data_IF_518876193999
#
_entry.id   IF_518876193999
#
_cell.length_a   1.000
_cell.length_b   1.000
_cell.length_c   1.000
_cell.angle_alpha   90.00
_cell.angle_beta   90.00
_cell.angle_gamma   90.00
#
_symmetry.space_group_name_H-M   'P 1'
#
loop_
_entity.id
_entity.type
_entity.pdbx_description
1 polymer ?
#
# COMPACT_ATOMS: atom_id res chain seq x y z
N UNK A 1 -32.15 9.82 1.39
CA UNK A 1 -31.34 8.24 0.49
C UNK A 1 -30.57 8.57 -0.11
N UNK A 2 -28.85 7.97 -0.43
CA UNK A 2 -27.52 7.99 -1.03
C UNK A 2 -28.43 7.07 -1.94
N UNK A 3 -28.31 7.27 -3.37
CA UNK A 3 -28.73 6.71 -3.97
C UNK A 3 -27.24 6.41 -5.17
N UNK A 4 -26.15 5.28 -5.36
CA UNK A 4 -25.65 5.27 -6.31
C UNK A 4 -25.59 4.10 -7.20
N UNK A 5 -25.05 4.80 -7.88
CA UNK A 5 -25.34 4.56 -9.77
C UNK A 5 -24.14 3.26 -10.40
N UNK A 6 -24.31 2.32 -10.63
CA UNK A 6 -23.08 1.39 -11.06
C UNK A 6 -22.07 1.88 -12.19
N UNK A 7 -21.84 3.22 -12.80
CA UNK A 7 -21.36 3.94 -13.89
C UNK A 7 -20.63 4.80 -12.80
N UNK A 8 -20.95 5.26 -11.45
CA UNK A 8 -20.42 5.85 -10.53
C UNK A 8 -19.12 5.06 -9.98
N UNK A 9 -19.63 3.96 -9.59
CA UNK A 9 -18.51 2.82 -9.10
C UNK A 9 -17.54 2.69 -9.76
N UNK A 10 -17.90 2.15 -11.17
CA UNK A 10 -17.18 1.97 -12.32
C UNK A 10 -15.90 2.81 -12.74
N UNK A 11 -16.07 4.20 -12.75
CA UNK A 11 -15.79 4.71 -13.02
C UNK A 11 -14.69 5.76 -11.73
N UNK A 12 -15.21 5.43 -10.65
CA UNK A 12 -14.29 6.22 -9.75
C UNK A 12 -13.38 5.18 -9.23
N UNK A 13 -13.66 3.58 -9.51
CA UNK A 13 -12.17 2.67 -9.49
C UNK A 13 -11.25 2.89 -10.55
N UNK A 14 -11.95 3.33 -11.69
CA UNK A 14 -10.95 3.29 -12.78
C UNK A 14 -10.13 4.38 -13.00
N UNK A 15 -10.57 5.79 -12.28
CA UNK A 15 -10.19 7.01 -12.07
C UNK A 15 -9.04 7.04 -11.44
N UNK A 16 -9.73 6.30 -10.28
CA UNK A 16 -8.64 6.31 -8.96
C UNK A 16 -7.40 5.40 -9.64
N UNK A 17 -7.20 4.35 -10.08
CA UNK A 17 -6.52 3.54 -10.70
C UNK A 17 -5.40 4.03 -11.32
N UNK A 18 -5.98 4.93 -12.44
CA UNK A 18 -5.07 5.97 -12.94
C UNK A 18 -4.63 6.90 -12.95
N UNK A 19 -5.20 7.96 -11.50
CA UNK A 19 -4.82 8.64 -11.01
C UNK A 19 -3.15 8.26 -10.15
N UNK A 20 -3.85 7.17 -9.46
CA UNK A 20 -2.36 6.50 -8.48
C UNK A 20 -1.42 5.90 -9.17
N UNK A 21 -1.73 5.49 -10.93
CA UNK A 21 -0.53 4.90 -11.75
C UNK A 21 0.66 6.04 -11.88
N UNK A 22 0.20 7.34 -11.63
CA UNK A 22 1.55 8.47 -12.31
C UNK A 22 1.70 9.58 -11.45
N UNK A 23 0.83 9.67 -10.01
CA UNK A 23 1.23 10.41 -9.08
C UNK A 23 1.42 9.17 -7.41
N UNK A 24 2.52 10.04 -7.46
CA UNK A 24 2.65 9.56 -5.61
C UNK A 24 2.00 10.27 -4.79
N UNK A 25 1.57 10.08 -3.34
CA UNK A 25 1.08 11.22 -2.23
C UNK A 25 2.42 12.03 -2.55
N UNK A 26 1.71 13.29 -1.86
CA UNK A 26 2.08 14.34 -1.70
C UNK A 26 3.51 14.73 -0.76
N UNK A 27 3.03 13.49 0.94
CA UNK A 27 3.44 13.49 2.40
C UNK A 27 4.65 12.35 1.44
N UNK A 28 4.58 11.42 1.13
CA UNK A 28 5.67 10.36 0.61
C UNK A 28 6.95 11.44 -0.15
N UNK A 29 6.24 12.04 -1.10
CA UNK A 29 7.34 13.30 -2.04
C UNK A 29 8.04 13.95 -1.16
N UNK A 30 7.38 14.60 -0.19
CA UNK A 30 7.64 15.31 0.81
C UNK A 30 9.16 14.75 2.16
N UNK A 31 8.42 13.14 2.59
CA UNK A 31 9.58 12.58 3.39
C UNK A 31 11.07 11.73 2.52
N UNK A 32 10.25 11.62 0.74
CA UNK A 32 11.67 11.32 0.55
C UNK A 32 12.50 11.82 -0.14
N UNK A 33 11.83 13.49 -0.63
CA UNK A 33 13.01 14.74 -0.45
C UNK A 33 13.98 15.27 1.02
N UNK A 34 13.18 14.97 2.21
CA UNK A 34 14.06 15.58 3.20
C UNK A 34 15.09 13.73 3.44
N UNK A 35 14.42 13.04 2.61
CA UNK A 35 15.57 11.49 2.79
C UNK A 35 16.70 11.72 1.99
N UNK A 36 16.56 12.58 1.15
CA UNK A 36 17.06 13.07 -0.10
C UNK A 36 18.67 14.06 0.30
N UNK A 37 17.88 15.21 1.02
CA UNK A 37 18.73 16.03 1.75
C UNK A 37 19.67 15.74 2.72
N UNK A 38 18.98 14.51 3.76
CA UNK A 38 20.22 13.97 4.52
C UNK A 38 20.81 12.99 4.51
N UNK A 39 20.50 12.23 3.04
CA UNK A 39 21.47 11.20 2.70
C UNK A 39 22.83 11.47 2.30
N UNK A 40 23.54 10.51 3.22
CA UNK A 40 25.02 10.94 3.22
C UNK A 40 25.83 9.60 1.95
N UNK A 41 25.30 8.74 1.46
CA UNK A 41 25.75 7.65 0.93
C UNK A 41 25.22 8.05 -0.86
N UNK A 42 26.21 8.32 -1.35
CA UNK A 42 26.10 8.91 -2.64
C UNK A 42 25.30 8.18 -3.53
N UNK A 43 25.51 6.83 -3.56
CA UNK A 43 24.72 5.69 -4.29
C UNK A 43 23.37 5.51 -3.91
N UNK A 44 22.55 5.62 -2.82
CA UNK A 44 21.80 6.00 -2.14
C UNK A 44 21.04 6.69 -2.26
N UNK A 45 21.94 8.55 -2.32
CA UNK A 45 21.54 9.95 -2.15
C UNK A 45 21.09 9.98 -4.20
N UNK A 46 21.66 9.24 -5.54
CA UNK A 46 21.57 9.29 -6.55
C UNK A 46 19.96 8.05 -6.87
N UNK A 47 19.89 6.94 -6.25
CA UNK A 47 18.35 6.50 -5.95
C UNK A 47 17.55 6.85 -5.77
N UNK A 48 17.32 7.62 -4.64
CA UNK A 48 16.18 8.44 -4.09
C UNK A 48 16.36 9.72 -5.27
N UNK A 49 17.07 10.28 -5.76
CA UNK A 49 16.71 11.47 -6.95
C UNK A 49 15.85 10.75 -7.91
N UNK A 50 16.50 9.67 -8.59
CA UNK A 50 16.04 9.37 -9.29
C UNK A 50 14.38 8.81 -8.96
N UNK A 51 14.50 8.53 -8.09
CA UNK A 51 12.95 7.92 -7.92
C UNK A 51 11.88 9.37 -7.87
N UNK A 52 12.81 10.64 -6.87
CA UNK A 52 12.10 12.18 -7.40
C UNK A 52 11.88 12.46 -8.83
N UNK A 53 13.18 11.67 -9.69
CA UNK A 53 12.56 12.43 -11.43
C UNK A 53 11.67 11.52 -11.85
N UNK A 54 11.77 10.59 -11.35
CA UNK A 54 10.65 9.38 -12.05
C UNK A 54 9.78 9.92 -11.90
N UNK A 55 8.70 10.50 -10.52
CA UNK A 55 7.67 11.09 -9.86
C UNK A 55 7.44 12.41 -11.11
N UNK A 56 8.27 12.58 -10.96
CA UNK A 56 8.15 14.31 -11.84
C UNK A 56 7.69 13.77 -13.21
N UNK A 57 8.35 12.87 -13.92
CA UNK A 57 7.80 12.71 -15.08
C UNK A 57 7.00 11.96 -15.32
N UNK A 58 6.65 10.81 -14.74
CA UNK A 58 5.22 10.22 -14.35
C UNK A 58 4.24 11.25 -14.81
N UNK A 59 4.13 12.01 -13.25
CA UNK A 59 3.12 12.86 -13.08
C UNK A 59 2.76 13.98 -14.72
N UNK A 60 4.02 14.30 -14.80
CA UNK A 60 3.86 15.31 -15.99
C UNK A 60 3.21 14.46 -17.97
N UNK A 61 3.79 13.35 -17.88
CA UNK A 61 4.02 12.70 -18.95
C UNK A 61 2.43 11.86 -18.55
N UNK A 62 1.55 11.38 -17.56
CA UNK A 62 0.90 10.66 -17.30
C UNK A 62 1.20 9.45 -17.94
N UNK A 63 2.30 8.80 -17.43
CA UNK A 63 3.06 7.39 -17.25
C UNK A 63 3.19 6.54 -15.97
N UNK A 64 2.58 5.42 -15.99
CA UNK A 64 2.89 4.65 -14.86
C UNK A 64 4.32 4.95 -14.24
N UNK A 65 4.25 4.83 -13.17
CA UNK A 65 5.69 5.24 -11.81
C UNK A 65 6.16 4.11 -11.66
N UNK A 66 5.91 2.78 -12.42
CA UNK A 66 6.67 1.52 -12.24
C UNK A 66 5.99 0.45 -13.57
N UNK A 67 6.94 -0.30 -13.87
CA UNK A 67 6.79 -0.98 -14.89
C UNK A 67 5.69 -2.38 -14.43
N UNK A 68 5.86 -2.39 -13.09
CA UNK A 68 4.72 -2.95 -12.03
C UNK A 68 3.42 -2.21 -11.72
N UNK A 69 2.29 -2.35 -12.24
CA UNK A 69 0.89 -1.67 -12.37
C UNK A 69 0.27 -2.25 -10.96
N UNK A 70 0.67 -3.31 -10.58
CA UNK A 70 0.14 -4.27 -9.51
C UNK A 70 -0.84 -4.94 -9.69
N UNK A 71 -1.33 -6.03 -8.97
CA UNK A 71 -2.56 -6.43 -8.50
C UNK A 71 -3.42 -5.14 -7.65
N UNK A 72 -4.56 -5.32 -8.24
CA UNK A 72 -5.62 -4.07 -7.39
C UNK A 72 -6.71 -5.14 -6.03
N UNK A 73 -6.29 -4.29 -4.92
CA UNK A 73 -6.81 -4.71 -3.66
C UNK A 73 -7.59 -3.92 -3.56
N UNK A 74 -9.06 -3.74 -3.63
CA UNK A 74 -10.36 -2.39 -3.05
C UNK A 74 -10.63 -2.98 -1.79
N UNK A 75 -10.91 -2.03 -0.92
CA UNK A 75 -11.55 -1.58 0.49
C UNK A 75 -12.83 -0.77 0.30
N UNK A 76 -13.96 -1.44 0.43
CA UNK A 76 -15.54 -0.98 0.44
C UNK A 76 -16.04 -0.62 1.40
N UNK A 77 -16.17 0.49 2.35
CA UNK A 77 -17.08 0.63 3.38
C UNK A 77 -18.54 1.29 2.61
N UNK A 78 -19.55 0.20 2.96
CA UNK A 78 -20.81 0.46 2.69
C UNK A 78 -21.80 0.56 3.65
N UNK A 79 -22.24 2.10 3.19
CA UNK A 79 -23.54 2.42 4.39
C UNK A 79 -24.71 1.87 4.52
N UNK A 80 -25.15 1.27 5.43
CA UNK A 80 -26.48 0.30 5.76
C UNK A 80 -27.83 1.43 4.55
N UNK A 81 -27.69 2.90 4.74
CA UNK A 81 -28.67 3.64 3.83
C UNK A 81 -28.59 4.05 2.49
N UNK A 82 -27.16 3.30 2.38
CA UNK A 82 -27.10 3.09 0.33
C UNK A 82 -27.85 2.97 0.05
N UNK A 83 -28.76 3.26 -1.22
CA UNK A 83 -29.27 2.36 -2.37
C UNK A 83 -28.45 1.92 -3.49
N UNK A 84 -28.41 1.18 -3.77
CA UNK A 84 -27.88 0.89 -5.18
C UNK A 84 -28.83 0.43 -6.58
N UNK A 85 -28.56 2.07 -7.92
CA UNK A 85 -29.16 1.68 -8.87
C UNK A 85 -28.46 1.66 -10.04
N UNK A 86 -29.22 0.72 -11.26
CA UNK A 86 -28.95 0.19 -12.30
C UNK A 86 -27.86 -0.78 -12.07
N UNK A 87 -27.47 -1.42 -11.17
CA UNK A 87 -26.21 -3.01 -11.13
C UNK A 87 -27.10 -3.86 -12.05
N UNK A 88 -26.08 -4.07 -12.73
CA UNK A 88 -26.62 -5.62 -13.30
C UNK A 88 -25.80 -6.85 -13.13
N UNK A 89 -25.36 -6.32 -11.93
CA UNK A 89 -24.36 -7.85 -11.23
C UNK A 89 -24.14 -7.09 -9.83
N UNK A 90 -23.20 -8.14 -8.90
CA UNK A 90 -22.61 -7.81 -7.74
C UNK A 90 -21.41 -6.44 -7.81
N UNK A 91 -21.21 -5.67 -6.68
CA UNK A 91 -20.54 -4.71 -6.04
C UNK A 91 -19.19 -5.20 -6.77
N UNK A 92 -18.57 -6.45 -6.66
CA UNK A 92 -17.51 -6.62 -7.16
C UNK A 92 -17.19 -6.99 -8.93
N UNK A 93 -18.43 -7.19 -9.22
CA UNK A 93 -18.45 -7.62 -11.02
C UNK A 93 -18.26 -5.75 -11.29
N UNK A 94 -19.00 -4.60 -10.52
CA UNK A 94 -18.69 -3.32 -11.08
C UNK A 94 -17.51 -2.86 -10.23
N UNK A 95 -16.75 -3.27 -9.37
CA UNK A 95 -15.33 -3.25 -9.21
C UNK A 95 -14.35 -4.02 -10.15
N UNK A 96 -14.93 -4.54 -10.61
CA UNK A 96 -14.10 -5.61 -11.73
C UNK A 96 -13.90 -4.85 -12.97
N UNK A 97 -15.31 -4.52 -13.67
CA UNK A 97 -15.61 -3.91 -14.59
C UNK A 97 -14.45 -2.07 -14.62
N UNK A 98 -14.70 -1.16 -13.40
CA UNK A 98 -13.78 -0.30 -12.94
C UNK A 98 -12.33 -0.82 -13.09
N UNK A 99 -11.88 -1.84 -12.60
CA UNK A 99 -10.40 -2.23 -13.02
C UNK A 99 -10.14 -2.57 -14.52
N UNK A 100 -10.69 -3.28 -15.05
CA UNK A 100 -10.86 -3.77 -16.42
C UNK A 100 -10.68 -2.33 -17.18
N UNK A 101 -11.31 -1.43 -16.75
CA UNK A 101 -11.34 -0.02 -17.47
C UNK A 101 -10.35 1.19 -17.30
N UNK A 102 -9.69 0.80 -16.25
CA UNK A 102 -8.69 1.16 -15.69
C UNK A 102 -7.60 0.84 -16.40
N UNK A 103 -6.97 -0.24 -16.38
CA UNK A 103 -6.28 -0.81 -16.80
C UNK A 103 -5.95 -1.05 -18.24
N UNK A 104 -7.45 -1.09 -19.11
CA UNK A 104 -7.31 -0.72 -20.80
C UNK A 104 -7.62 0.64 -20.99
N UNK A 105 -7.35 1.65 -20.07
CA UNK A 105 -7.67 3.01 -20.65
C UNK A 105 -6.41 3.65 -22.11
N UNK A 106 -7.20 4.14 -22.64
CA UNK A 106 -6.94 4.44 -24.37
C UNK A 106 -5.42 4.72 -23.98
N UNK A 107 -5.45 6.14 -23.25
CA UNK A 107 -4.39 7.04 -23.32
C UNK A 107 -3.20 6.74 -22.28
N UNK A 108 -3.34 5.69 -21.24
CA UNK A 108 -2.41 5.46 -20.13
C UNK A 108 -2.90 3.60 -20.08
N UNK A 109 -2.39 2.62 -20.98
CA UNK A 109 -2.56 1.17 -20.61
C UNK A 109 -1.75 0.98 -19.67
N UNK A 110 -2.21 0.29 -18.42
CA UNK A 110 -1.35 -0.43 -17.67
C UNK A 110 -1.22 -1.64 -17.58
N UNK A 111 0.13 -2.58 -17.53
CA UNK A 111 0.42 -3.78 -17.26
C UNK A 111 -0.47 -4.99 -16.53
N UNK A 112 -1.06 -5.63 -17.54
CA UNK A 112 -1.99 -6.85 -16.93
C UNK A 112 -0.98 -7.84 -16.31
N UNK A 113 -0.76 -7.48 -14.81
CA UNK A 113 0.00 -8.60 -13.99
C UNK A 113 -1.13 -10.12 -13.46
N UNK A 114 -2.33 -10.39 -13.85
CA UNK A 114 -2.50 -11.21 -12.87
C UNK A 114 -2.87 -12.19 -13.83
N UNK A 115 -3.04 -13.99 -13.13
CA UNK A 115 -3.42 -14.86 -14.06
C UNK A 115 -4.17 -15.90 -13.57
N UNK A 116 -4.75 -15.91 -14.31
CA UNK A 116 -6.14 -16.75 -13.62
C UNK A 116 -6.31 -18.26 -13.13
N UNK A 117 -5.30 -18.67 -13.91
CA UNK A 117 -4.94 -20.04 -13.00
C UNK A 117 -3.65 -20.45 -12.10
N UNK A 118 -3.61 -19.54 -11.35
CA UNK A 118 -1.92 -19.62 -9.93
C UNK A 118 -1.37 -20.93 -10.35
N UNK A 119 -1.64 -22.13 -10.21
CA UNK A 119 -0.92 -23.11 -9.89
C UNK A 119 -0.32 -23.85 -11.53
N UNK A 120 -1.46 -24.07 -12.48
CA UNK A 120 -1.47 -24.82 -13.56
C UNK A 120 -1.09 -23.78 -14.46
N UNK A 121 -1.78 -23.58 -15.02
CA UNK A 121 -1.75 -23.48 -16.40
C UNK A 121 -0.61 -21.90 -16.65
N UNK A 122 -1.50 -20.60 -15.51
CA UNK A 122 -0.99 -19.20 -15.53
C UNK A 122 -1.26 -18.15 -16.33
N UNK A 123 -2.35 -18.51 -17.34
CA UNK A 123 -3.07 -17.70 -18.38
C UNK A 123 -3.20 -15.91 -17.98
N UNK A 124 -2.58 -15.38 -18.39
CA UNK A 124 -2.68 -13.90 -18.26
C UNK A 124 -4.00 -13.30 -18.50
N UNK A 125 -4.66 -12.61 -17.71
CA UNK A 125 -6.59 -11.87 -17.71
C UNK A 125 -6.15 -10.88 -18.62
N UNK A 126 -5.52 -10.78 -18.84
CA UNK A 126 -5.16 -9.10 -20.17
C UNK A 126 -5.65 -7.85 -19.68
N UNK A 127 -6.81 -7.69 -18.53
CA UNK A 127 -7.06 -6.70 -17.93
C UNK A 127 -6.55 -6.22 -16.27
N UNK A 128 -6.25 -7.70 -15.84
CA UNK A 128 -5.31 -7.37 -14.44
C UNK A 128 -7.03 -7.57 -13.55
N UNK A 129 -8.30 -8.21 -14.03
CA UNK A 129 -8.70 -8.78 -13.03
C UNK A 129 -8.19 -10.38 -12.78
N UNK A 130 -9.13 -10.85 -11.80
CA UNK A 130 -10.14 -10.02 -10.74
C UNK A 130 -9.24 -9.19 -9.82
N UNK A 131 -9.94 -8.63 -9.10
CA UNK A 131 -9.30 -7.68 -7.92
C UNK A 131 -9.43 -8.26 -6.58
N UNK A 132 -8.29 -8.13 -5.66
CA UNK A 132 -8.77 -8.77 -3.94
C UNK A 132 -9.64 -7.24 -3.22
N UNK A 133 -11.03 -8.17 -3.18
CA UNK A 133 -12.23 -7.09 -2.95
C UNK A 133 -11.97 -7.52 -1.42
N UNK A 134 -12.31 -6.62 -0.43
CA UNK A 134 -12.76 -6.48 1.41
C UNK A 134 -13.75 -5.65 0.90
N UNK A 135 -14.58 -6.16 1.81
CA UNK A 135 -16.15 -5.07 2.19
C UNK A 135 -16.75 -5.19 3.53
N UNK A 136 -17.08 -3.80 3.64
CA UNK A 136 -17.53 -3.87 4.93
C UNK A 136 -18.77 -3.51 5.25
N UNK A 137 -20.13 -3.60 5.75
CA UNK A 137 -21.02 -2.47 5.55
C UNK A 137 -20.93 -1.86 7.08
N UNK A 138 -21.28 -0.69 7.21
CA UNK A 138 -21.10 0.53 8.40
C UNK A 138 -22.38 1.64 8.45
N UNK A 139 -22.56 1.72 9.55
CA UNK A 139 -23.71 2.87 9.45
C UNK A 139 -23.24 4.21 8.53
N UNK A 140 -24.26 4.71 8.12
CA UNK A 140 -25.00 5.86 7.44
C UNK A 140 -24.80 5.56 5.84
N UNK A 141 -24.90 6.45 5.11
CA UNK A 141 -25.22 6.90 3.49
C UNK A 141 -24.25 7.23 2.83
N UNK A 142 -23.02 7.13 3.05
CA UNK A 142 -21.93 7.18 2.10
C UNK A 142 -21.58 5.09 1.31
N UNK A 143 -20.74 5.81 0.31
CA UNK A 143 -19.40 4.72 -0.16
C UNK A 143 -18.08 5.11 -0.14
N UNK A 144 -17.29 4.13 0.95
CA UNK A 144 -16.29 4.59 0.96
C UNK A 144 -15.82 3.70 -0.49
N UNK A 145 -14.68 4.30 -0.91
CA UNK A 145 -13.85 3.27 -2.24
C UNK A 145 -12.11 3.39 -1.61
N UNK A 146 -11.88 2.57 -0.74
CA UNK A 146 -10.06 2.76 -1.13
C UNK A 146 -9.24 2.15 -2.07
N UNK A 147 -8.80 2.40 -3.01
CA UNK A 147 -8.10 1.40 -4.39
C UNK A 147 -6.81 1.38 -3.88
N UNK A 148 -5.87 0.04 -3.77
CA UNK A 148 -4.67 0.05 -3.82
C UNK A 148 -4.33 -0.82 -5.20
N UNK A 149 -3.44 -0.08 -5.83
CA UNK A 149 -1.91 -1.35 -6.92
C UNK A 149 -0.78 -1.96 -6.74
N UNK A 150 -1.07 -2.60 -5.76
CA UNK A 150 -0.03 -3.42 -5.13
C UNK A 150 0.56 -4.66 -5.96
N UNK A 151 2.48 -3.61 -6.21
CA UNK A 151 3.50 -4.29 -6.71
C UNK A 151 3.89 -5.66 -6.34
N UNK A 152 3.65 -6.37 -6.99
CA UNK A 152 3.87 -7.88 -6.83
C UNK A 152 5.61 -8.29 -6.10
N UNK A 153 6.34 -7.69 -6.62
CA UNK A 153 7.60 -7.67 -5.52
C UNK A 153 7.53 -7.03 -4.16
N UNK A 154 6.98 -5.97 -3.64
CA UNK A 154 6.23 -5.58 -1.95
C UNK A 154 5.71 -6.14 -1.95
N UNK A 155 4.22 -6.95 -2.34
CA UNK A 155 3.42 -8.21 -1.87
C UNK A 155 3.69 -9.06 -2.16
N UNK A 156 5.03 -9.46 -2.13
CA UNK A 156 6.08 -11.26 -1.42
C UNK A 156 7.05 -11.00 -0.81
N UNK A 157 6.67 -9.59 -0.23
CA UNK A 157 7.54 -9.34 1.29
C UNK A 157 7.02 -9.39 2.19
N UNK A 158 5.43 -9.67 2.21
CA UNK A 158 4.47 -9.23 3.48
C UNK A 158 4.90 -11.10 4.27
N UNK A 159 4.83 -10.78 5.35
CA UNK A 159 5.27 -11.73 6.37
C UNK A 159 4.31 -11.94 7.64
N UNK A 160 4.40 -13.17 8.08
CA UNK A 160 3.70 -13.59 8.96
C UNK A 160 4.35 -14.68 10.03
N UNK A 161 3.97 -14.33 11.80
CA UNK A 161 5.02 -14.95 12.37
C UNK A 161 2.88 -14.93 13.48
N UNK A 162 3.09 -16.33 14.22
CA UNK A 162 2.71 -16.30 15.29
C UNK A 162 3.67 -15.99 16.92
N UNK A 163 3.65 -14.91 17.62
CA UNK A 163 4.36 -14.39 18.42
C UNK A 163 3.63 -15.05 19.62
N UNK A 164 4.37 -15.77 20.60
CA UNK A 164 4.10 -15.52 22.01
C UNK A 164 3.50 -13.97 23.00
N UNK A 165 2.97 -13.79 23.54
CA UNK A 165 2.44 -12.95 24.59
C UNK A 165 3.81 -12.14 24.84
N UNK A 166 4.79 -12.81 25.32
CA UNK A 166 6.23 -12.54 25.60
C UNK A 166 7.38 -12.36 24.55
N UNK A 167 6.81 -12.32 23.64
CA UNK A 167 7.77 -12.49 22.49
C UNK A 167 7.70 -10.76 21.92
N UNK A 168 8.83 -9.79 21.12
CA UNK A 168 9.10 -8.67 21.11
C UNK A 168 8.89 -8.40 19.50
N UNK A 169 8.16 -7.87 18.92
CA UNK A 169 7.53 -7.45 17.71
C UNK A 169 8.98 -6.73 17.22
N UNK A 170 9.56 -5.95 18.23
CA UNK A 170 10.62 -5.14 17.39
C UNK A 170 11.78 -6.08 17.21
N UNK A 171 12.15 -7.07 17.84
CA UNK A 171 13.00 -8.22 17.73
C UNK A 171 12.33 -9.00 16.03
N UNK A 172 11.11 -9.31 15.91
CA UNK A 172 11.06 -10.26 15.06
C UNK A 172 11.48 -9.04 13.69
N UNK A 173 10.84 -8.15 13.53
CA UNK A 173 11.03 -7.16 12.79
C UNK A 173 12.60 -7.06 12.12
N UNK A 174 13.44 -6.66 13.20
CA UNK A 174 14.42 -6.59 13.28
C UNK A 174 15.89 -7.64 12.62
N UNK A 175 15.34 -8.85 12.95
CA UNK A 175 15.41 -10.32 12.48
C UNK A 175 14.80 -10.10 11.08
N UNK A 176 13.60 -9.87 10.40
CA UNK A 176 13.05 -10.20 9.28
C UNK A 176 13.16 -9.19 8.43
N UNK A 177 13.34 -7.74 8.42
CA UNK A 177 13.43 -6.53 7.27
C UNK A 177 15.17 -7.06 6.88
N UNK A 178 15.72 -7.80 7.12
CA UNK A 178 17.18 -7.84 6.92
C UNK A 178 16.98 -8.86 5.40
N UNK A 179 15.89 -10.18 5.90
CA UNK A 179 15.65 -10.94 4.78
C UNK A 179 15.32 -10.78 3.52
N UNK A 180 14.12 -9.29 3.47
CA UNK A 180 13.53 -9.38 2.72
C UNK A 180 14.53 -8.59 1.51
N UNK A 181 15.95 -7.98 1.32
CA UNK A 181 16.55 -7.61 0.65
C UNK A 181 15.98 -6.66 0.39
N UNK A 182 16.33 -6.01 -1.27
CA UNK A 182 16.15 -4.85 -1.74
C UNK A 182 14.60 -5.01 -2.65
N UNK A 183 14.05 -6.18 -2.85
CA UNK A 183 12.84 -6.60 -3.90
C UNK A 183 11.95 -6.09 -3.71
N UNK A 184 11.52 -4.99 -2.64
CA UNK A 184 10.70 -4.22 -2.11
C UNK A 184 10.66 -2.72 -2.57
N UNK A 185 11.94 -1.90 -3.17
CA UNK A 185 12.24 -0.94 -3.43
C UNK A 185 12.00 0.05 -2.69
N UNK A 186 13.06 0.04 -1.60
CA UNK A 186 13.65 0.98 -0.29
C UNK A 186 14.32 2.04 -1.14
N UNK A 187 13.24 3.33 -0.64
CA UNK A 187 13.11 3.82 0.61
C UNK A 187 11.45 3.14 0.76
N UNK A 188 10.87 2.94 1.55
CA UNK A 188 8.98 2.50 1.97
C UNK A 188 8.91 2.71 2.86
N UNK A 189 7.96 1.91 3.03
CA UNK A 189 7.14 1.65 4.12
C UNK A 189 7.04 0.59 5.02
N UNK A 190 7.31 0.44 6.11
CA UNK A 190 6.55 -0.72 6.61
C UNK A 190 4.91 -0.85 7.51
N UNK A 191 4.11 -1.20 7.08
CA UNK A 191 2.86 -1.49 7.40
C UNK A 191 2.53 -2.88 8.94
N UNK A 192 2.36 -3.09 9.80
CA UNK A 192 2.64 -4.24 10.83
C UNK A 192 0.71 -3.77 11.37
N UNK A 193 0.88 -5.15 11.34
CA UNK A 193 -1.04 -5.91 11.53
C UNK A 193 -0.56 -6.68 13.28
N UNK A 194 -0.98 -6.20 14.87
CA UNK A 194 -0.83 -6.39 15.69
C UNK A 194 -2.07 -7.50 15.96
N UNK A 195 -1.97 -8.50 16.26
CA UNK A 195 -3.60 -9.07 17.38
C UNK A 195 -4.26 -9.43 15.97
N UNK A 196 -5.74 -9.65 16.36
CA UNK A 196 -6.60 -10.85 15.94
C UNK A 196 -6.40 -11.89 15.22
N UNK A 197 -6.85 -12.14 14.01
CA UNK A 197 -6.55 -13.67 13.69
C UNK A 197 -5.44 -13.75 12.48
N UNK A 198 -5.00 -14.74 12.33
CA UNK A 198 -3.92 -14.60 10.76
C UNK A 198 -4.34 -13.67 9.88
N UNK A 199 -5.75 -13.90 9.77
CA UNK A 199 -6.28 -13.23 8.33
C UNK A 199 -6.54 -11.58 8.58
N UNK A 200 -6.70 -11.26 9.62
CA UNK A 200 -6.90 -9.69 10.24
C UNK A 200 -5.86 -8.93 10.34
N UNK A 201 -5.07 -9.41 10.53
CA UNK A 201 -3.51 -9.08 11.34
C UNK A 201 -3.37 -8.41 9.85
N UNK A 202 -3.04 -9.52 8.76
CA UNK A 202 -2.38 -9.62 7.34
C UNK A 202 -3.15 -8.56 6.78
N UNK A 203 -4.81 -8.53 6.82
CA UNK A 203 -5.59 -7.28 6.10
C UNK A 203 -4.91 -5.99 6.92
N UNK A 204 -5.22 -5.61 7.94
CA UNK A 204 -4.46 -4.50 9.05
C UNK A 204 -3.09 -4.02 8.70
N UNK A 205 -2.36 -4.63 7.88
CA UNK A 205 -0.80 -4.50 8.04
C UNK A 205 -1.01 -4.04 6.52
N UNK A 206 -1.84 -4.34 5.61
CA UNK A 206 -1.93 -3.46 4.21
C UNK A 206 -2.78 -2.37 4.08
N UNK A 207 -4.08 -2.32 4.98
CA UNK A 207 -4.60 -1.53 5.39
C UNK A 207 -4.05 0.25 5.88
N UNK A 208 -3.22 -0.24 6.99
CA UNK A 208 -2.21 0.96 7.63
C UNK A 208 -1.69 1.52 6.83
N UNK A 209 -0.99 0.53 5.82
CA UNK A 209 -0.13 1.41 4.61
C UNK A 209 -1.00 2.83 3.52
N UNK A 210 -2.28 2.71 3.99
CA UNK A 210 -3.58 3.81 3.19
C UNK A 210 -3.15 4.92 4.03
N UNK A 211 -2.50 4.93 5.16
CA UNK A 211 -2.16 6.17 5.99
C UNK A 211 -1.30 7.09 5.80
N UNK A 212 -1.73 8.73 5.67
CA UNK A 212 -0.77 9.89 5.53
C UNK A 212 0.52 9.13 6.36
N UNK A 213 1.61 9.71 5.49
CA UNK A 213 3.35 9.48 6.16
C UNK A 213 3.13 10.79 7.10
N UNK A 214 3.95 10.80 8.57
CA UNK A 214 3.41 11.62 9.22
C UNK A 214 4.49 11.53 10.66
N UNK A 215 5.71 10.49 10.02
CA UNK A 215 6.68 10.32 11.21
C UNK A 215 7.71 11.35 11.24
N UNK A 216 8.20 12.53 10.37
CA UNK A 216 8.60 13.58 10.70
C UNK A 216 8.15 14.61 11.62
N UNK A 217 6.63 14.30 11.33
CA UNK A 217 5.79 15.34 12.80
C UNK A 217 5.73 14.46 13.69
N UNK A 218 5.69 13.18 13.81
CA UNK A 218 5.93 12.49 14.93
C UNK A 218 7.05 12.78 15.64
N UNK A 219 8.35 12.85 15.35
CA UNK A 219 9.46 12.87 15.99
C UNK A 219 9.68 14.23 16.01
N UNK A 220 8.98 14.99 15.43
CA UNK A 220 9.58 16.91 16.16
C UNK A 220 8.49 16.79 17.37
N UNK A 221 7.47 16.22 16.99
CA UNK A 221 6.06 16.54 18.37
C UNK A 221 7.04 15.65 19.51
N UNK A 222 7.47 14.62 19.34
CA UNK A 222 7.34 13.27 20.24
C UNK A 222 6.25 12.40 20.74
N UNK A 223 6.26 11.36 20.72
CA UNK A 223 5.17 10.48 21.17
C UNK A 223 4.44 10.53 22.44
N UNK A 224 3.20 10.80 22.44
CA UNK A 224 2.16 10.51 23.30
C UNK A 224 1.38 9.40 23.81
N UNK A 225 1.97 8.13 22.94
CA UNK A 225 1.13 6.91 23.14
C UNK A 225 2.18 5.46 23.14
N UNK A 226 1.89 4.70 23.95
CA UNK A 226 3.09 3.61 23.48
C UNK A 226 3.30 2.37 22.08
N UNK A 227 2.20 2.98 21.43
CA UNK A 227 1.99 2.90 20.04
C UNK A 227 3.48 3.35 19.42
N UNK A 228 2.87 5.31 19.72
CA UNK A 228 4.17 6.00 19.08
C UNK A 228 5.50 5.51 19.87
N UNK A 229 5.54 5.33 20.45
CA UNK A 229 7.01 4.55 21.11
C UNK A 229 7.60 3.80 20.05
N UNK A 230 6.78 2.81 20.27
CA UNK A 230 6.92 1.72 19.28
C UNK A 230 6.79 1.66 17.95
N UNK A 231 6.39 2.89 16.85
CA UNK A 231 6.64 3.20 15.53
C UNK A 231 7.84 3.84 15.55
N UNK A 232 8.47 4.82 16.44
CA UNK A 232 8.99 5.15 16.24
C UNK A 232 10.54 4.95 16.62
N UNK A 233 10.29 4.06 17.38
CA UNK A 233 11.53 2.57 17.61
C UNK A 233 12.16 1.80 16.95
N UNK A 234 11.09 1.49 16.13
CA UNK A 234 10.88 0.64 14.70
C UNK A 234 11.72 1.62 13.60
N UNK A 235 11.28 2.33 13.64
CA UNK A 235 11.44 3.45 12.72
C UNK A 235 13.03 3.52 12.42
N UNK A 236 13.63 3.98 13.72
CA UNK A 236 14.89 4.42 13.99
C UNK A 236 15.72 2.83 14.20
N UNK A 237 15.41 1.86 14.96
CA UNK A 237 16.08 0.54 14.49
C UNK A 237 16.20 0.07 12.65
N UNK A 238 14.99 0.05 12.15
CA UNK A 238 15.45 -0.13 11.09
C UNK A 238 16.26 0.81 10.18
N UNK A 239 15.98 1.46 9.79
CA UNK A 239 17.07 2.88 9.13
C UNK A 239 18.15 2.33 9.76
N UNK A 240 18.97 2.23 11.11
CA UNK A 240 19.90 2.10 11.88
C UNK A 240 20.32 0.54 11.31
N UNK A 241 19.66 -0.10 10.75
CA UNK A 241 20.72 -1.40 9.57
C UNK A 241 20.96 -1.16 8.33
N UNK A 242 21.20 0.46 8.19
CA UNK A 242 22.08 0.80 6.69
C UNK A 242 21.80 0.01 5.60
N UNK A 243 20.45 -0.45 5.30
CA UNK A 243 20.19 -1.01 3.99
C UNK A 243 19.72 -0.18 3.37
N UNK A 244 19.61 1.22 3.34
CA UNK A 244 19.39 2.33 2.37
C UNK A 244 18.31 2.49 1.06
N UNK A 245 18.69 3.13 0.69
CA UNK A 245 17.68 3.30 -0.69
C UNK A 245 18.46 1.79 -1.73
N UNK A 246 17.14 1.37 -2.45
CA UNK A 246 17.21 -0.11 -3.32
C UNK A 246 18.38 -0.93 -2.36
N UNK A 247 18.61 -1.10 -1.51
CA UNK A 247 19.52 -1.81 -0.29
C UNK A 247 21.12 -1.51 -1.22
N UNK A 248 21.39 0.00 -1.81
CA UNK A 248 22.94 0.53 -1.93
C UNK A 248 23.77 0.93 -0.69
N UNK A 249 22.99 0.86 0.67
CA UNK A 249 23.58 1.14 1.94
C UNK A 249 23.36 2.56 1.58
N UNK A 250 23.08 3.20 3.02
CA UNK A 250 22.25 4.64 3.54
C UNK A 250 22.12 4.48 4.98
N UNK A 251 20.97 5.84 4.83
CA UNK A 251 20.44 6.15 6.17
C UNK A 251 18.75 6.01 6.03
N UNK A 252 18.26 5.83 5.10
CA UNK A 252 16.90 5.73 4.85
C UNK A 252 16.46 4.17 3.93
N UNK A 253 15.95 2.96 4.38
CA UNK A 253 15.51 2.30 4.36
C UNK A 253 13.97 2.24 4.41
N UNK A 254 13.40 2.99 5.55
CA UNK A 254 11.60 3.26 5.57
C UNK A 254 11.90 4.75 6.29
N UNK A 255 10.73 5.36 5.49
CA UNK A 255 10.06 6.61 4.98
C UNK A 255 8.82 6.86 6.55
N UNK A 256 8.39 5.70 7.39
CA UNK A 256 7.74 5.62 8.23
C UNK A 256 7.53 4.49 8.40
N UNK A 257 7.03 4.02 9.91
CA UNK A 257 6.23 2.66 9.77
C UNK A 257 5.05 2.95 10.82
N UNK A 258 3.90 2.21 9.70
CA UNK A 258 2.61 2.31 10.53
C UNK A 258 2.47 1.00 10.76
N UNK A 259 1.15 1.28 12.14
CA UNK A 259 1.01 -0.03 13.01
C UNK A 259 -0.57 0.20 13.38
N UNK A 260 -1.31 -0.85 13.43
CA UNK A 260 -2.90 -0.98 13.50
C UNK A 260 -2.72 -2.54 14.26
N UNK A 261 -3.57 -2.11 15.54
CA UNK A 261 -3.52 -3.05 16.46
C UNK A 261 -5.34 -3.68 16.75
N UNK A 262 -5.31 -4.97 16.72
CA UNK A 262 -6.91 -5.27 17.46
C UNK A 262 -6.85 -6.62 18.34
N UNK A 263 -8.26 -6.27 19.37
CA UNK A 263 -7.90 -7.46 20.38
C UNK A 263 -7.53 -8.73 19.91
N UNK A 264 -7.09 -9.65 20.89
CA UNK A 264 -6.43 -10.87 19.74
C UNK A 264 -6.94 -12.45 20.88
N UNK A 265 -7.32 -13.14 20.73
CA UNK A 265 -7.07 -14.14 21.70
C UNK A 265 -6.16 -14.20 23.06
N UNK A 266 -6.24 -14.37 24.08
CA UNK A 266 -5.39 -14.14 24.74
C UNK A 266 -4.46 -15.55 24.82
N UNK A 267 -3.95 -16.47 23.83
CA UNK A 267 -3.27 -17.94 24.04
C UNK A 267 -2.46 -17.45 22.40
#
# INVERSE_FOLDING_TARGET
>A
MTVIKQDDLVESVAAALQYISYYHPVDYIRHLARAYEREQSPAARDAIAQILTNSRMCAEGRRPLCQDTGIVNVYLKVGMDVRWQGFTGSLADAVNAGVSRGYLHPDNVLRASVVADPQFERKNTRDNTPAVIHMEIVPGNTVEVTVAAKGGGSENKSKFVMLNPSDSVVDWVMKTVPTMGAGWCPPGMLGIGIGGTAEKAMMMAKEVLMEPLDMHELLARGPSSKLEELRIELYEKVNSLGIGAQGLGGLSTVLDVKIAMYPTHAA
#
